data_IF_445652571301
#
_entry.id   IF_445652571301
#
_cell.length_a   1.000
_cell.length_b   1.000
_cell.length_c   1.000
_cell.angle_alpha   90.00
_cell.angle_beta   90.00
_cell.angle_gamma   90.00
#
_symmetry.space_group_name_H-M   'P 1'
#
loop_
_entity.id
_entity.type
_entity.pdbx_description
1 polymer ?
#
# COMPACT_ATOMS: atom_id res chain seq x y z
N UNK A 1 3.37 -21.17 -14.98
CA UNK A 1 1.91 -21.67 -14.95
C UNK A 1 1.54 -20.44 -14.06
N UNK A 2 0.98 -19.24 -14.02
CA UNK A 2 0.90 -18.25 -13.49
C UNK A 2 -0.59 -18.47 -12.29
N UNK A 3 -0.30 -18.71 -11.17
CA UNK A 3 -1.19 -18.54 -9.96
C UNK A 3 -1.62 -17.32 -10.01
N UNK A 4 -2.67 -16.93 -10.89
CA UNK A 4 -3.57 -15.75 -10.60
C UNK A 4 -3.92 -15.08 -8.67
N UNK A 5 -3.16 -14.31 -8.41
CA UNK A 5 -3.47 -14.15 -7.19
C UNK A 5 -5.31 -14.01 -7.20
N UNK A 6 -5.44 -14.78 -6.32
CA UNK A 6 -6.83 -15.35 -6.04
C UNK A 6 -6.70 -14.17 -4.35
N UNK A 7 -7.31 -13.13 -5.02
CA UNK A 7 -7.73 -12.37 -3.99
C UNK A 7 -9.49 -12.14 -3.44
N UNK A 8 -9.98 -12.03 -2.25
CA UNK A 8 -11.39 -11.95 -2.42
C UNK A 8 -12.23 -10.52 -2.80
N UNK A 9 -11.23 -9.93 -3.69
CA UNK A 9 -11.83 -8.21 -3.93
C UNK A 9 -10.67 -8.32 -5.52
N UNK A 10 -11.76 -7.47 -6.19
CA UNK A 10 -10.97 -7.15 -7.63
C UNK A 10 -9.56 -6.15 -7.16
N UNK A 11 -8.61 -6.19 -7.87
CA UNK A 11 -7.32 -5.61 -8.02
C UNK A 11 -6.86 -4.97 -9.30
N UNK A 12 -7.46 -3.30 -9.41
CA UNK A 12 -6.45 -2.56 -10.09
C UNK A 12 -5.44 -2.04 -10.75
N UNK A 13 -4.39 -2.28 -11.79
CA UNK A 13 -3.52 -2.26 -11.70
C UNK A 13 -3.23 -0.67 -12.56
N UNK A 14 -2.73 0.43 -12.33
CA UNK A 14 -2.23 1.90 -12.52
C UNK A 14 -0.84 1.70 -12.63
N UNK A 15 -0.55 1.30 -14.31
CA UNK A 15 0.48 2.15 -14.40
C UNK A 15 0.59 2.71 -15.85
N UNK A 16 1.40 3.99 -15.71
CA UNK A 16 2.40 5.01 -16.07
C UNK A 16 3.61 5.40 -15.54
N UNK A 17 4.47 6.06 -16.66
CA UNK A 17 5.86 6.41 -16.61
C UNK A 17 5.30 7.96 -14.96
N UNK A 18 6.76 8.35 -14.41
CA UNK A 18 6.99 8.78 -13.52
C UNK A 18 6.97 10.60 -14.33
N UNK A 19 5.88 10.99 -13.69
CA UNK A 19 5.61 12.62 -13.72
C UNK A 19 4.04 12.53 -14.30
N UNK A 20 3.31 11.43 -15.24
CA UNK A 20 2.38 11.38 -15.86
C UNK A 20 1.11 11.45 -14.99
N UNK A 21 0.72 12.18 -14.46
CA UNK A 21 0.00 12.49 -13.54
C UNK A 21 -1.12 11.47 -12.76
N UNK A 22 -0.44 10.31 -12.55
CA UNK A 22 -1.04 8.99 -12.01
C UNK A 22 -1.74 9.51 -10.26
N UNK A 23 -0.82 10.30 -9.64
CA UNK A 23 -1.35 10.82 -8.61
C UNK A 23 -2.38 11.78 -8.64
N UNK A 24 -2.34 12.53 -9.25
CA UNK A 24 -3.67 13.46 -9.70
C UNK A 24 -4.84 12.71 -10.28
N UNK A 25 -4.38 11.65 -11.02
CA UNK A 25 -5.93 11.01 -11.46
C UNK A 25 -6.30 9.59 -10.34
N UNK A 26 -5.40 9.30 -9.15
CA UNK A 26 -5.80 8.64 -8.12
C UNK A 26 -6.88 9.94 -6.99
N UNK A 27 -6.29 11.07 -6.76
CA UNK A 27 -6.81 11.93 -5.75
C UNK A 27 -7.86 12.29 -6.42
N UNK A 28 -8.22 12.31 -7.63
CA UNK A 28 -9.37 12.66 -8.29
C UNK A 28 -10.28 11.82 -8.35
N UNK A 29 -10.41 10.65 -8.80
CA UNK A 29 -10.76 8.61 -8.94
C UNK A 29 -11.37 8.46 -7.19
N UNK A 30 -10.49 8.95 -6.01
CA UNK A 30 -11.04 8.12 -5.14
C UNK A 30 -12.27 8.83 -4.55
N UNK A 31 -12.32 10.29 -4.04
CA UNK A 31 -13.73 10.60 -4.12
C UNK A 31 -14.44 10.26 -4.90
N UNK A 32 -14.59 10.12 -6.22
CA UNK A 32 -15.56 9.92 -6.62
C UNK A 32 -16.13 8.14 -6.46
N UNK A 33 -14.79 7.17 -5.97
CA UNK A 33 -15.63 5.78 -5.78
C UNK A 33 -15.93 5.90 -4.44
N UNK A 34 -15.81 6.59 -3.28
CA UNK A 34 -15.75 6.64 -1.89
C UNK A 34 -17.32 7.23 -2.19
N UNK A 35 -17.75 8.43 -2.82
CA UNK A 35 -19.54 9.30 -3.20
C UNK A 35 -19.84 7.65 -3.63
N UNK A 36 -19.84 6.77 -4.16
CA UNK A 36 -20.29 5.62 -4.60
C UNK A 36 -20.64 4.44 -3.76
N UNK A 37 -20.08 4.78 -2.20
CA UNK A 37 -20.12 3.94 -1.37
C UNK A 37 -18.72 2.73 -1.42
N UNK A 38 -18.28 3.02 -2.08
CA UNK A 38 -16.74 1.65 -2.53
C UNK A 38 -15.59 2.12 -1.38
N UNK A 39 -15.61 1.11 -0.74
CA UNK A 39 -14.38 1.18 -0.05
C UNK A 39 -12.80 0.57 -0.68
N UNK A 40 -12.46 1.54 -1.07
CA UNK A 40 -11.10 1.67 -2.10
C UNK A 40 -9.76 1.72 -1.24
N UNK A 41 -8.94 0.50 -1.17
CA UNK A 41 -7.67 0.55 -0.31
C UNK A 41 -6.33 0.83 -1.54
N UNK A 42 -5.12 1.31 -1.30
CA UNK A 42 -4.28 1.44 -2.51
C UNK A 42 -3.06 1.11 -1.88
N UNK A 43 -2.25 0.15 -2.72
CA UNK A 43 -0.78 -0.42 -2.52
C UNK A 43 -0.55 0.47 -3.46
N UNK A 44 0.98 1.47 -2.82
CA UNK A 44 1.84 2.61 -3.97
C UNK A 44 2.85 1.92 -3.33
N UNK A 45 3.40 2.03 -4.53
CA UNK A 45 5.10 1.11 -4.33
C UNK A 45 5.88 2.99 -4.33
N UNK A 46 6.90 2.53 -3.50
CA UNK A 46 7.74 4.07 -3.51
C UNK A 46 9.02 3.99 -4.53
N UNK A 47 9.39 4.77 -5.20
CA UNK A 47 10.67 4.92 -5.93
C UNK A 47 11.85 4.94 -4.82
N UNK A 48 11.35 5.29 -3.63
CA UNK A 48 12.84 5.41 -2.45
C UNK A 48 12.59 4.99 -1.54
N UNK A 49 13.78 4.90 -0.60
CA UNK A 49 13.32 4.71 0.96
C UNK A 49 12.45 5.52 1.40
N UNK A 50 11.11 5.71 2.38
CA UNK A 50 10.61 6.75 2.79
C UNK A 50 10.20 6.10 4.43
N UNK A 51 9.95 7.16 5.05
CA UNK A 51 9.47 7.03 6.73
C UNK A 51 8.46 7.27 6.69
N UNK A 52 7.27 7.05 7.72
CA UNK A 52 5.97 7.27 8.50
C UNK A 52 5.97 8.50 9.35
N UNK A 53 7.14 8.04 10.51
CA UNK A 53 7.24 8.42 11.64
C UNK A 53 8.61 9.85 11.45
N UNK A 54 8.95 10.49 12.28
CA UNK A 54 10.13 11.00 11.74
C UNK A 54 11.09 11.06 13.00
N UNK A 55 12.37 10.84 12.50
CA UNK A 55 13.96 10.78 13.21
C UNK A 55 13.46 11.30 14.72
N UNK A 56 13.63 11.07 15.63
CA UNK A 56 14.03 11.73 17.05
C UNK A 56 12.46 11.81 17.53
N UNK A 57 11.21 11.47 17.34
CA UNK A 57 10.34 10.94 18.00
C UNK A 57 10.16 9.21 18.99
N UNK A 58 9.54 8.82 19.47
CA UNK A 58 9.55 8.06 20.29
C UNK A 58 9.13 6.38 19.74
N UNK A 59 8.20 6.86 18.66
CA UNK A 59 7.88 5.62 17.77
C UNK A 59 9.33 5.07 17.12
N UNK A 60 10.10 6.47 16.18
CA UNK A 60 11.28 5.79 15.51
C UNK A 60 12.13 5.29 16.62
N UNK A 61 12.82 5.89 17.75
CA UNK A 61 13.63 5.09 18.36
C UNK A 61 13.06 3.84 18.39
N UNK A 62 12.09 3.37 19.45
CA UNK A 62 11.49 2.11 19.28
C UNK A 62 11.84 0.97 18.20
N UNK A 63 11.19 1.58 17.01
CA UNK A 63 11.69 1.19 15.86
C UNK A 63 12.79 0.41 15.58
N UNK A 64 13.77 1.68 15.68
CA UNK A 64 15.37 1.93 15.13
C UNK A 64 16.04 1.08 16.25
N UNK A 65 15.05 0.77 17.20
CA UNK A 65 15.67 -0.40 18.51
C UNK A 65 15.16 -1.75 18.63
N UNK A 66 14.75 -1.57 17.38
CA UNK A 66 14.04 -2.93 16.67
C UNK A 66 12.84 -3.84 17.11
N UNK A 67 11.48 -2.69 17.68
CA UNK A 67 10.25 -3.03 17.26
C UNK A 67 10.03 -3.43 16.19
N UNK A 68 9.05 -4.61 15.59
CA UNK A 68 9.18 -5.08 14.40
C UNK A 68 8.00 -6.03 14.94
N UNK A 69 6.80 -5.96 14.02
CA UNK A 69 5.86 -4.27 13.48
C UNK A 69 6.16 -3.18 14.45
N UNK A 70 5.87 -2.31 14.29
CA UNK A 70 5.69 -0.93 14.84
C UNK A 70 4.06 -0.63 14.68
N UNK A 71 3.03 -0.38 15.49
CA UNK A 71 1.56 0.20 15.13
C UNK A 71 1.57 1.13 16.16
N UNK A 72 1.46 2.38 15.24
CA UNK A 72 1.17 3.65 16.54
C UNK A 72 0.00 4.22 15.66
N UNK A 73 -1.22 4.39 17.06
CA UNK A 73 -2.45 4.96 17.05
C UNK A 73 -2.75 5.92 17.52
N UNK A 74 -3.60 6.76 17.10
CA UNK A 74 -5.00 8.22 17.77
C UNK A 74 -5.73 7.67 17.47
N UNK A 75 -6.83 9.03 17.89
CA UNK A 75 -7.82 9.33 17.69
C UNK A 75 -8.71 9.09 16.59
N UNK A 76 -7.78 9.27 15.11
CA UNK A 76 -8.09 9.84 14.14
C UNK A 76 -7.43 8.74 12.65
N UNK A 77 -6.60 8.03 13.39
CA UNK A 77 -5.63 7.01 12.42
C UNK A 77 -4.93 6.07 13.85
N UNK A 78 -4.55 5.12 12.84
CA UNK A 78 -3.45 4.25 13.09
C UNK A 78 -2.26 3.84 11.68
N UNK A 79 -0.88 3.83 12.06
CA UNK A 79 0.11 3.17 11.30
C UNK A 79 0.91 2.07 11.60
N UNK A 80 1.11 1.04 10.58
CA UNK A 80 1.49 0.26 11.07
C UNK A 80 2.67 0.14 10.18
N UNK A 81 3.98 -0.20 10.26
CA UNK A 81 5.08 -0.51 9.66
C UNK A 81 5.87 -1.45 10.28
N UNK A 82 6.32 -1.79 9.00
CA UNK A 82 7.20 -3.21 9.05
C UNK A 82 8.40 -3.10 8.58
N UNK A 83 9.22 -3.23 8.73
CA UNK A 83 10.66 -3.64 8.02
C UNK A 83 10.57 -4.56 7.78
N UNK A 84 11.54 -4.86 6.37
CA UNK A 84 11.86 -5.95 5.38
C UNK A 84 13.23 -6.04 4.99
N UNK A 85 14.04 -6.33 6.15
CA UNK A 85 15.75 -6.16 5.99
C UNK A 85 16.36 -7.27 4.82
N UNK A 86 16.95 -6.94 3.69
CA UNK A 86 17.67 -8.45 2.97
C UNK A 86 16.06 -8.69 1.68
N UNK A 87 15.29 -7.44 1.81
CA UNK A 87 13.70 -8.17 0.78
C UNK A 87 14.46 -6.84 -0.31
N UNK A 88 14.95 -6.94 -1.60
CA UNK A 88 15.38 -5.91 -2.17
C UNK A 88 14.12 -5.26 -2.98
N UNK A 89 12.70 -5.99 -3.33
CA UNK A 89 11.22 -5.22 -3.62
C UNK A 89 10.36 -6.14 -2.99
N UNK A 90 8.83 -5.06 -3.09
CA UNK A 90 8.05 -5.71 -2.03
C UNK A 90 7.06 -6.38 -3.25
N UNK A 91 7.16 -7.86 -1.85
CA UNK A 91 6.27 -8.71 -2.55
C UNK A 91 4.64 -8.08 -2.56
N UNK A 92 4.11 -7.65 -3.96
CA UNK A 92 2.60 -7.89 -3.76
C UNK A 92 1.43 -8.70 -3.57
N UNK A 93 2.17 -9.71 -3.85
CA UNK A 93 1.56 -11.10 -3.47
C UNK A 93 1.08 -10.57 -1.73
N UNK A 94 2.28 -10.96 -0.89
CA UNK A 94 2.06 -10.81 -0.06
C UNK A 94 0.90 -9.47 0.95
N UNK A 95 1.63 -8.40 0.45
CA UNK A 95 0.64 -7.26 0.84
C UNK A 95 -0.36 -7.25 0.29
N UNK A 96 -1.11 -8.01 -0.41
CA UNK A 96 -2.41 -8.18 -1.03
C UNK A 96 -3.19 -8.71 0.34
N UNK A 97 -2.68 -10.11 0.70
CA UNK A 97 -3.25 -10.56 1.90
C UNK A 97 -3.18 -9.50 3.40
N UNK A 98 -2.38 -8.85 3.49
CA UNK A 98 -2.65 -7.55 4.76
C UNK A 98 -3.80 -6.72 4.34
N UNK A 99 -4.90 -6.51 3.06
CA UNK A 99 -5.31 -5.78 2.95
C UNK A 99 -6.76 -6.87 3.02
N UNK A 100 -6.86 -7.99 3.33
CA UNK A 100 -8.01 -9.18 3.27
C UNK A 100 -8.71 -8.60 4.29
N UNK A 101 -7.97 -8.27 5.64
CA UNK A 101 -8.71 -8.16 6.87
C UNK A 101 -9.49 -7.08 6.83
N UNK A 102 -9.05 -5.87 6.16
CA UNK A 102 -10.02 -4.49 5.54
C UNK A 102 -11.36 -4.81 4.85
N UNK A 103 -11.21 -6.01 4.35
CA UNK A 103 -12.89 -6.26 3.51
C UNK A 103 -13.09 -5.01 2.43
N UNK A 104 -12.09 -4.85 1.94
CA UNK A 104 -12.18 -3.42 0.45
C UNK A 104 -13.20 -4.33 -0.66
N UNK A 105 -13.95 -2.99 -1.20
CA UNK A 105 -14.29 -3.65 -2.52
C UNK A 105 -13.75 -3.21 -3.85
N UNK A 106 -12.53 -2.64 -3.56
CA UNK A 106 -11.61 -2.38 -4.58
C UNK A 106 -9.79 -2.22 -4.21
N UNK A 107 -8.68 -3.03 -4.70
CA UNK A 107 -7.66 -2.10 -4.30
C UNK A 107 -6.77 -1.85 -5.34
N UNK A 108 -6.38 -0.57 -5.19
CA UNK A 108 -5.99 -0.24 -6.50
C UNK A 108 -4.17 -0.43 -6.27
N UNK A 109 -3.26 -0.59 -7.05
CA UNK A 109 -1.69 -1.25 -7.15
C UNK A 109 -1.39 0.14 -7.95
N UNK A 110 -0.25 1.33 -7.27
CA UNK A 110 0.42 2.06 -8.38
C UNK A 110 1.74 1.85 -8.15
N UNK A 111 2.50 1.46 -9.08
CA UNK A 111 3.29 1.70 -9.14
C UNK A 111 4.76 0.29 -9.51
N UNK A 112 3.52 -0.71 -9.56
CA UNK A 112 4.59 -2.14 -9.64
C UNK A 112 4.76 -2.20 -11.28
N UNK A 113 5.25 -1.59 -11.83
CA UNK A 113 5.60 -2.23 -13.48
C UNK A 113 6.17 -3.31 -13.63
N UNK A 114 6.49 -4.39 -13.00
CA UNK A 114 7.05 -5.73 -13.11
C UNK A 114 5.97 -7.09 -12.54
N UNK A 115 5.13 -6.41 -12.19
CA UNK A 115 4.01 -7.64 -11.56
C UNK A 115 2.93 -7.99 -12.24
N UNK A 116 2.60 -9.20 -12.70
CA UNK A 116 1.37 -9.19 -13.41
C UNK A 116 -0.21 -9.12 -12.77
N UNK A 117 -0.71 -8.36 -12.67
CA UNK A 117 -2.14 -7.76 -12.56
C UNK A 117 -2.54 -8.84 -12.93
N UNK A 118 -3.93 -9.40 -12.82
CA UNK A 118 -4.51 -10.06 -13.94
C UNK A 118 -5.43 -9.39 -14.44
N UNK A 119 -5.80 -8.84 -15.44
CA UNK A 119 -6.83 -8.80 -16.41
C UNK A 119 -7.56 -8.28 -16.15
#
# INVERSE_FOLDING_TARGET
MSDALRCSFPVLGVAAWSGTGKTTLLEQLLPLLREKGLSVAVIKHAHHQFDVDQPGKDSYKLRSAGATPMLIASRQRFALMQETPGQEEPNLAYLLTLMAPHHPDLVIVEGFKAWPIPN
#
